data_IF_489623732980
#
_entry.id   IF_489623732980
#
_cell.length_a   1.000
_cell.length_b   1.000
_cell.length_c   1.000
_cell.angle_alpha   90.00
_cell.angle_beta   90.00
_cell.angle_gamma   90.00
#
_symmetry.space_group_name_H-M   'P 1'
#
loop_
_entity.id
_entity.type
_entity.pdbx_description
1 polymer ?
#
# COMPACT_ATOMS: atom_id res chain seq x y z
N UNK A 1 64.21 8.16 -47.91
CA UNK A 1 64.57 7.17 -48.71
C UNK A 1 63.62 5.99 -48.03
N UNK A 2 62.90 5.27 -48.42
CA UNK A 2 62.94 4.03 -49.51
C UNK A 2 63.60 2.97 -48.97
N UNK A 3 63.69 1.81 -48.76
CA UNK A 3 62.17 1.03 -49.48
C UNK A 3 62.05 -0.48 -48.95
N UNK A 4 60.81 -0.63 -48.86
CA UNK A 4 59.89 -2.06 -48.74
C UNK A 4 60.47 -2.89 -49.91
N UNK A 5 60.14 -4.53 -49.49
CA UNK A 5 58.78 -5.18 -48.90
C UNK A 5 58.89 -6.42 -48.74
N UNK A 6 58.30 -7.04 -48.22
CA UNK A 6 57.91 -8.72 -48.88
C UNK A 6 58.62 -10.12 -48.17
N UNK A 7 58.21 -10.98 -47.94
CA UNK A 7 56.76 -11.63 -47.63
C UNK A 7 57.22 -12.99 -46.53
N UNK A 8 56.37 -13.64 -45.97
CA UNK A 8 54.84 -14.33 -46.42
C UNK A 8 54.13 -15.45 -45.86
N UNK A 9 52.99 -16.19 -45.66
CA UNK A 9 52.33 -16.17 -44.55
C UNK A 9 51.65 -17.67 -45.49
N UNK A 10 50.85 -18.36 -44.52
CA UNK A 10 49.96 -18.82 -43.33
C UNK A 10 50.63 -20.04 -42.83
N UNK A 11 50.03 -20.36 -41.20
CA UNK A 11 48.86 -21.06 -40.71
C UNK A 11 49.21 -21.48 -39.34
N UNK A 12 48.24 -21.93 -38.47
CA UNK A 12 47.23 -22.05 -38.29
C UNK A 12 46.91 -22.37 -36.88
N UNK A 13 45.43 -23.04 -36.06
CA UNK A 13 45.11 -23.65 -35.45
C UNK A 13 45.33 -22.43 -33.80
N UNK A 14 43.73 -22.16 -33.89
CA UNK A 14 42.61 -21.67 -32.56
C UNK A 14 43.12 -21.58 -30.80
N UNK A 15 42.74 -20.67 -30.90
CA UNK A 15 42.53 -20.67 -29.07
C UNK A 15 41.19 -20.44 -28.62
N UNK A 16 40.94 -21.86 -27.72
CA UNK A 16 39.62 -21.55 -27.08
C UNK A 16 39.10 -21.01 -25.61
N UNK A 17 38.84 -20.04 -26.42
CA UNK A 17 38.22 -18.92 -25.47
C UNK A 17 36.65 -19.25 -25.38
N UNK A 18 36.42 -19.39 -24.16
CA UNK A 18 34.43 -19.24 -23.54
C UNK A 18 34.11 -17.97 -24.74
N UNK A 19 33.34 -18.15 -25.17
CA UNK A 19 32.41 -16.95 -25.40
C UNK A 19 31.25 -16.72 -24.29
N UNK A 20 31.04 -15.99 -23.53
CA UNK A 20 30.27 -15.09 -22.61
C UNK A 20 29.21 -14.59 -23.59
N UNK A 21 28.24 -15.59 -23.86
CA UNK A 21 27.01 -15.47 -24.22
C UNK A 21 25.99 -14.79 -23.01
N UNK A 22 26.09 -13.30 -23.91
CA UNK A 22 25.20 -12.31 -23.60
C UNK A 22 23.62 -12.66 -23.57
N UNK A 23 23.65 -13.25 -22.58
CA UNK A 23 21.61 -13.89 -22.41
C UNK A 23 20.72 -12.02 -22.63
N UNK A 24 20.43 -12.12 -23.97
CA UNK A 24 19.32 -11.27 -24.15
C UNK A 24 17.87 -11.43 -22.93
N UNK A 25 17.21 -9.99 -22.71
CA UNK A 25 16.45 -10.14 -21.86
C UNK A 25 15.46 -10.98 -22.06
N UNK A 26 15.06 -12.52 -21.37
CA UNK A 26 14.11 -12.95 -21.79
C UNK A 26 12.90 -12.19 -21.75
N UNK A 27 12.28 -12.08 -22.52
CA UNK A 27 10.65 -11.26 -22.69
C UNK A 27 10.47 -12.54 -22.11
N UNK A 28 9.71 -11.69 -20.72
CA UNK A 28 8.64 -12.95 -19.93
C UNK A 28 7.32 -13.09 -20.93
N UNK A 29 7.38 -13.94 -21.80
CA UNK A 29 5.86 -14.20 -22.48
C UNK A 29 4.92 -14.23 -21.28
N UNK A 30 3.75 -12.74 -21.07
CA UNK A 30 2.96 -13.02 -20.44
C UNK A 30 2.15 -13.83 -20.08
N UNK A 31 2.48 -14.87 -19.13
CA UNK A 31 1.48 -15.99 -18.78
C UNK A 31 0.55 -15.23 -18.44
N UNK A 32 -1.01 -15.32 -18.40
CA UNK A 32 -1.85 -14.82 -17.31
C UNK A 32 -1.70 -15.69 -16.62
N UNK A 33 -1.37 -15.16 -15.39
CA UNK A 33 -1.37 -15.71 -13.76
C UNK A 33 -2.59 -15.56 -13.76
N UNK A 34 -3.59 -16.57 -13.77
CA UNK A 34 -4.46 -16.72 -13.19
C UNK A 34 -4.62 -16.32 -11.87
N UNK A 35 -4.97 -15.31 -11.36
CA UNK A 35 -5.05 -14.57 -10.01
C UNK A 35 -6.19 -15.59 -9.16
N UNK A 36 -5.77 -15.85 -7.88
CA UNK A 36 -6.13 -16.37 -7.33
C UNK A 36 -7.61 -15.36 -6.76
N UNK A 37 -8.64 -16.29 -6.32
CA UNK A 37 -9.85 -15.63 -6.42
C UNK A 37 -9.97 -14.90 -5.27
N UNK A 38 -11.31 -13.75 -5.70
CA UNK A 38 -11.10 -12.42 -4.79
C UNK A 38 -12.58 -12.44 -3.93
N UNK A 39 -12.97 -12.56 -2.92
CA UNK A 39 -14.23 -12.49 -2.23
C UNK A 39 -14.42 -11.08 -1.44
N UNK A 40 -15.56 -10.68 -1.51
CA UNK A 40 -15.64 -9.17 -0.60
C UNK A 40 -16.73 -9.39 0.38
N UNK A 41 -16.54 -8.84 1.42
CA UNK A 41 -17.64 -8.66 2.31
C UNK A 41 -17.45 -7.71 3.49
N UNK A 42 -18.13 -7.75 4.28
CA UNK A 42 -18.91 -6.45 5.63
C UNK A 42 -19.32 -7.54 7.14
N UNK A 43 -19.41 -8.97 6.62
CA UNK A 43 -19.35 -9.91 8.04
C UNK A 43 -18.37 -9.96 9.17
N UNK A 44 -18.84 -10.42 10.19
CA UNK A 44 -17.97 -10.10 11.42
C UNK A 44 -16.61 -11.04 10.74
N UNK A 45 -16.18 -12.47 10.36
CA UNK A 45 -15.86 -12.79 9.38
C UNK A 45 -14.81 -12.32 8.70
N UNK A 46 -14.57 -11.11 7.40
CA UNK A 46 -13.86 -10.70 7.24
C UNK A 46 -13.64 -9.28 7.74
N UNK A 47 -13.87 -8.99 8.65
CA UNK A 47 -13.50 -7.89 10.11
C UNK A 47 -12.65 -8.09 10.91
N UNK A 48 -12.72 -9.51 10.89
CA UNK A 48 -11.84 -10.32 12.13
C UNK A 48 -10.62 -10.90 11.10
N UNK A 49 -11.27 -11.64 9.75
CA UNK A 49 -9.62 -11.81 8.77
C UNK A 49 -8.69 -10.49 8.71
N UNK A 50 -9.39 -9.71 8.08
CA UNK A 50 -8.67 -8.41 8.00
C UNK A 50 -7.83 -7.64 9.50
N UNK A 51 -8.65 -7.93 10.17
CA UNK A 51 -8.00 -7.41 12.05
C UNK A 51 -6.38 -8.14 11.96
N UNK A 52 -7.01 -9.41 12.36
CA UNK A 52 -5.86 -10.48 12.24
C UNK A 52 -4.15 -10.10 11.46
N UNK A 53 -4.77 -10.41 9.88
CA UNK A 53 -4.01 -10.14 9.04
C UNK A 53 -2.63 -8.93 9.75
N UNK A 54 -3.87 -7.73 9.93
CA UNK A 54 -2.93 -6.37 10.00
C UNK A 54 -1.98 -6.68 11.44
N UNK A 55 -3.15 -7.23 12.53
CA UNK A 55 -2.31 -6.98 13.38
C UNK A 55 -0.64 -7.91 13.69
N UNK A 56 -0.91 -8.93 12.99
CA UNK A 56 0.01 -10.09 13.11
C UNK A 56 1.15 -9.17 11.96
N UNK A 57 1.04 -9.01 10.63
CA UNK A 57 2.26 -7.58 9.33
C UNK A 57 2.58 -6.70 10.80
N UNK A 58 1.83 -6.14 11.39
CA UNK A 58 2.06 -4.29 11.64
C UNK A 58 2.51 -4.49 13.04
N UNK A 59 3.04 -5.87 13.53
CA UNK A 59 3.21 -5.68 15.30
C UNK A 59 4.59 -5.10 15.18
N UNK A 60 5.46 -5.09 14.32
CA UNK A 60 6.71 -4.13 14.42
C UNK A 60 7.35 -3.32 13.34
N UNK A 61 5.42 -2.98 13.04
CA UNK A 61 5.61 -1.66 12.36
C UNK A 61 5.55 -0.05 13.01
N UNK A 62 6.84 0.98 12.58
CA UNK A 62 7.03 1.86 13.72
C UNK A 62 5.98 2.59 13.65
N UNK A 63 5.24 3.14 13.09
CA UNK A 63 4.02 4.19 13.24
C UNK A 63 3.14 3.36 13.78
N UNK A 64 2.29 2.05 13.23
CA UNK A 64 1.48 1.36 14.23
C UNK A 64 2.32 1.52 15.61
N UNK A 65 3.11 1.06 16.25
CA UNK A 65 3.93 0.99 17.76
C UNK A 65 3.97 2.35 18.00
N UNK A 66 4.35 3.45 17.29
CA UNK A 66 3.46 4.45 18.08
C UNK A 66 2.51 4.97 18.55
N UNK A 67 1.70 4.91 17.49
CA UNK A 67 -0.03 5.07 17.84
C UNK A 67 -0.02 4.10 19.06
N UNK A 68 0.22 3.20 19.40
CA UNK A 68 0.15 2.28 20.37
C UNK A 68 0.89 2.55 21.94
N UNK A 69 1.95 3.42 21.74
CA UNK A 69 2.95 4.11 22.87
C UNK A 69 1.52 5.28 23.46
N UNK A 70 0.62 5.81 23.27
CA UNK A 70 -0.55 6.92 23.46
C UNK A 70 -1.38 5.94 24.38
N UNK A 71 -1.76 5.14 23.82
CA UNK A 71 -2.85 4.15 24.65
C UNK A 71 -2.52 3.32 26.01
N UNK A 72 -1.03 3.67 26.58
CA UNK A 72 -0.57 3.18 27.52
C UNK A 72 -0.85 3.95 28.85
N UNK A 73 -0.45 3.58 29.91
CA UNK A 73 -0.75 4.18 31.47
C UNK A 73 0.69 5.67 31.53
N UNK A 74 0.97 6.21 31.99
CA UNK A 74 1.88 7.61 32.03
C UNK A 74 2.91 6.97 32.61
N UNK A 75 2.88 5.28 33.02
CA UNK A 75 3.85 4.81 33.78
C UNK A 75 4.05 3.61 32.78
N UNK A 76 3.64 3.33 31.92
CA UNK A 76 3.97 2.47 30.38
C UNK A 76 4.77 2.80 29.37
N UNK A 77 6.27 2.06 29.65
CA UNK A 77 6.60 1.97 28.20
C UNK A 77 6.16 0.78 26.91
N UNK A 78 6.55 1.09 25.59
CA UNK A 78 5.88 -0.10 25.17
C UNK A 78 7.20 -0.91 25.17
N UNK A 79 8.18 -0.60 25.13
CA UNK A 79 9.59 -1.60 25.09
C UNK A 79 8.99 -3.00 26.31
N UNK A 80 8.55 -2.46 27.03
CA UNK A 80 8.12 -3.53 28.28
C UNK A 80 7.00 -4.35 27.96
N UNK A 81 6.06 -4.10 27.28
CA UNK A 81 4.88 -4.86 26.34
C UNK A 81 5.87 -6.16 25.74
N UNK A 82 5.15 -7.21 25.35
CA UNK A 82 4.86 -8.62 24.63
C UNK A 82 4.85 -8.21 23.32
N UNK A 83 5.47 -8.93 22.61
CA UNK A 83 4.89 -8.47 21.05
C UNK A 83 3.20 -9.23 21.07
N UNK A 84 3.00 -10.07 21.20
CA UNK A 84 1.52 -10.25 21.03
C UNK A 84 -0.29 -9.50 21.99
N UNK A 85 0.83 -8.59 23.28
CA UNK A 85 -0.24 -7.52 23.55
C UNK A 85 -0.03 -6.27 22.56
N UNK A 86 1.33 -6.03 21.92
CA UNK A 86 1.11 -4.94 20.87
C UNK A 86 0.64 -5.96 19.62
N UNK A 87 -0.06 -7.09 19.38
CA UNK A 87 -0.51 -7.47 18.22
C UNK A 87 -1.91 -7.31 18.94
N UNK A 88 -2.60 -7.59 19.93
CA UNK A 88 -3.88 -7.40 20.39
C UNK A 88 -4.39 -5.97 20.31
N UNK A 89 -3.60 -4.78 21.01
CA UNK A 89 -3.94 -3.34 20.73
C UNK A 89 -4.02 -3.26 18.95
N UNK A 90 -3.31 -3.57 18.16
CA UNK A 90 -3.46 -3.68 16.78
C UNK A 90 -4.91 -4.03 16.46
N UNK A 91 -4.94 -5.59 16.65
CA UNK A 91 -6.16 -6.17 17.04
C UNK A 91 -7.48 -5.34 17.08
N UNK A 92 -7.50 -5.04 18.37
CA UNK A 92 -8.77 -3.96 18.92
C UNK A 92 -8.86 -2.69 17.64
N UNK A 93 -7.53 -1.90 18.05
CA UNK A 93 -7.99 -0.82 17.05
C UNK A 93 -8.60 -1.18 15.32
N UNK A 94 -8.12 -2.29 14.69
CA UNK A 94 -8.10 -2.69 13.20
C UNK A 94 -10.20 -2.93 13.49
N UNK A 95 -10.42 -3.79 14.36
CA UNK A 95 -11.84 -3.81 14.66
C UNK A 95 -12.41 -2.52 14.82
N UNK A 96 -12.23 -1.59 15.60
CA UNK A 96 -12.73 -0.95 15.97
C UNK A 96 -12.87 0.32 14.64
N UNK A 97 -11.40 0.45 13.91
CA UNK A 97 -11.43 1.33 12.31
C UNK A 97 -12.67 0.81 11.33
N UNK A 98 -12.93 -0.48 11.42
CA UNK A 98 -13.52 -1.20 10.25
C UNK A 98 -14.93 -0.92 10.88
N UNK A 99 -15.18 -1.17 12.08
CA UNK A 99 -16.75 -1.29 12.32
C UNK A 99 -17.18 -0.04 12.31
N UNK A 100 -16.24 0.94 12.31
CA UNK A 100 -16.89 2.47 12.17
C UNK A 100 -16.74 3.04 10.55
N UNK A 101 -16.38 2.30 9.79
CA UNK A 101 -16.05 2.52 8.44
C UNK A 101 -16.92 1.48 7.55
N UNK A 102 -17.40 0.45 8.18
CA UNK A 102 -18.00 -0.30 6.92
C UNK A 102 -19.66 0.28 7.08
N UNK A 103 -20.56 0.90 8.19
CA UNK A 103 -21.73 1.81 8.02
C UNK A 103 -21.46 2.74 6.80
N UNK A 104 -20.43 3.30 6.46
CA UNK A 104 -20.55 4.20 5.38
C UNK A 104 -19.86 3.76 4.32
N UNK A 105 -20.14 2.63 3.50
CA UNK A 105 -19.91 1.99 2.69
C UNK A 105 -18.34 1.44 2.35
N UNK A 106 -17.75 1.59 3.47
CA UNK A 106 -16.14 0.42 3.59
C UNK A 106 -16.50 -0.70 2.70
N UNK A 107 -15.63 -1.67 2.81
CA UNK A 107 -15.64 -3.14 2.50
C UNK A 107 -14.51 -3.76 2.71
N UNK A 108 -14.31 -4.89 3.08
CA UNK A 108 -13.12 -5.91 3.02
C UNK A 108 -12.92 -6.75 2.02
N UNK A 109 -11.65 -6.81 1.57
CA UNK A 109 -11.67 -7.66 0.41
C UNK A 109 -10.72 -8.69 1.07
N UNK A 110 -10.58 -10.47 0.77
CA UNK A 110 -9.79 -10.95 0.52
C UNK A 110 -9.02 -11.74 -0.51
N UNK A 111 -8.03 -12.26 -0.48
CA UNK A 111 -7.65 -13.10 -1.29
C UNK A 111 -6.41 -14.55 -1.12
N UNK A 112 -6.95 -15.77 -1.85
CA UNK A 112 -6.53 -16.88 -1.27
C UNK A 112 -6.60 -17.35 0.08
N UNK A 113 -8.19 -16.89 0.78
CA UNK A 113 -8.38 -17.47 2.02
C UNK A 113 -7.44 -16.85 2.90
N UNK A 114 -7.91 -15.00 3.12
CA UNK A 114 -6.86 -14.35 3.62
C UNK A 114 -5.21 -14.22 3.79
N UNK A 115 -4.74 -14.99 2.70
CA UNK A 115 -3.10 -14.93 2.95
C UNK A 115 -3.01 -13.47 2.37
N UNK A 116 -4.01 -12.63 1.67
CA UNK A 116 -3.94 -11.17 1.69
C UNK A 116 -5.12 -10.70 2.22
N UNK A 117 -5.29 -9.25 2.55
CA UNK A 117 -6.45 -8.56 2.69
C UNK A 117 -6.63 -7.10 2.58
N UNK A 118 -7.39 -6.52 2.28
CA UNK A 118 -7.44 -5.02 1.92
C UNK A 118 -9.01 -4.68 2.54
N UNK A 119 -8.59 -3.32 2.89
CA UNK A 119 -10.00 -2.35 3.02
C UNK A 119 -10.13 -1.17 2.29
N UNK A 120 -11.52 -1.26 1.41
CA UNK A 120 -11.53 -0.24 0.52
C UNK A 120 -12.29 0.54 1.17
N UNK A 121 -12.31 2.07 0.83
CA UNK A 121 -13.87 2.78 1.78
C UNK A 121 -13.48 4.37 0.45
N UNK A 122 -15.12 4.04 0.50
CA UNK A 122 -14.93 6.05 -0.48
C UNK A 122 -14.76 7.55 0.23
N UNK A 123 -15.39 8.49 -0.55
CA UNK A 123 -14.60 9.52 0.05
C UNK A 123 -15.62 10.07 1.05
N UNK A 124 -16.97 9.50 1.08
CA UNK A 124 -18.00 9.81 1.76
C UNK A 124 -17.45 9.65 3.50
N UNK A 125 -16.78 8.50 3.79
CA UNK A 125 -16.53 8.47 5.21
C UNK A 125 -15.62 9.96 5.71
N UNK A 126 -15.46 10.97 4.82
CA UNK A 126 -14.86 12.29 5.34
C UNK A 126 -15.38 13.28 5.14
N UNK A 127 -16.36 13.05 4.20
CA UNK A 127 -17.59 14.40 4.57
C UNK A 127 -18.21 15.19 5.64
N UNK A 128 -18.25 14.09 7.02
CA UNK A 128 -17.98 14.34 7.99
C UNK A 128 -17.28 13.76 8.87
N UNK A 129 -16.30 14.06 9.15
CA UNK A 129 -15.28 13.37 10.48
C UNK A 129 -15.57 13.02 11.05
N UNK A 130 -15.10 11.53 10.82
CA UNK A 130 -15.67 10.82 11.96
C UNK A 130 -14.85 11.18 13.51
N UNK A 131 -15.08 10.87 14.64
CA UNK A 131 -14.44 11.25 15.79
C UNK A 131 -13.72 10.87 15.94
N UNK A 132 -13.49 9.82 15.78
CA UNK A 132 -11.73 8.97 15.99
C UNK A 132 -10.95 9.66 14.61
N UNK A 133 -11.15 10.51 13.37
CA UNK A 133 -10.23 10.89 12.40
C UNK A 133 -10.30 12.78 12.88
N UNK A 134 -11.56 13.13 13.99
CA UNK A 134 -10.99 14.34 13.94
C UNK A 134 -9.79 14.63 14.93
N UNK A 135 -8.67 15.74 14.41
CA UNK A 135 -7.84 15.92 15.11
C UNK A 135 -7.65 16.65 16.68
N UNK A 136 -8.81 17.42 16.27
CA UNK A 136 -9.22 17.98 17.66
C UNK A 136 -9.67 17.61 18.76
N UNK A 137 -10.56 16.62 17.80
CA UNK A 137 -11.49 15.73 19.21
C UNK A 137 -10.53 14.66 19.56
N UNK A 138 -9.65 14.23 18.86
CA UNK A 138 -8.63 13.11 19.30
C UNK A 138 -7.33 14.08 20.11
N UNK A 139 -7.10 15.41 19.87
CA UNK A 139 -5.86 15.73 21.07
C UNK A 139 -5.32 15.48 22.26
N UNK A 140 -6.20 15.65 23.40
CA UNK A 140 -6.11 16.07 24.25
C UNK A 140 -6.40 14.07 24.80
N UNK A 141 -6.02 12.90 23.73
CA UNK A 141 -6.25 11.42 24.51
C UNK A 141 -5.23 10.72 23.66
N UNK A 142 -4.75 11.20 22.25
CA UNK A 142 -3.64 10.85 21.14
C UNK A 142 -3.15 11.66 20.12
N UNK A 143 -2.10 12.56 21.46
CA UNK A 143 -1.77 14.11 20.73
C UNK A 143 -0.85 13.78 19.42
N UNK A 144 0.18 12.48 19.48
CA UNK A 144 0.52 11.63 18.31
C UNK A 144 0.04 11.91 17.17
N UNK A 145 -1.58 10.85 16.98
CA UNK A 145 -1.86 11.01 16.23
C UNK A 145 -2.85 11.98 15.48
N UNK A 146 -3.00 12.78 16.40
CA UNK A 146 -3.61 14.16 16.25
C UNK A 146 -2.59 14.97 15.09
N UNK A 147 -1.49 14.95 15.66
CA UNK A 147 0.12 15.19 15.04
C UNK A 147 -0.23 15.32 13.58
N UNK A 148 -0.33 13.24 13.09
CA UNK A 148 -0.79 13.03 12.31
C UNK A 148 -1.49 13.23 11.47
N UNK A 149 -2.64 13.35 12.01
CA UNK A 149 -4.33 13.87 11.11
C UNK A 149 -4.10 14.69 10.67
N UNK A 150 -3.29 15.94 11.51
CA UNK A 150 -3.08 17.47 11.01
C UNK A 150 -2.54 17.33 9.45
N UNK A 151 -1.34 16.70 9.83
CA UNK A 151 -0.30 16.97 8.45
C UNK A 151 -0.55 15.77 7.47
N UNK A 152 -1.43 14.70 7.72
CA UNK A 152 -2.27 14.09 6.52
C UNK A 152 -3.14 14.80 5.96
N UNK A 153 -4.14 15.68 6.57
CA UNK A 153 -4.74 16.87 6.05
C UNK A 153 -4.43 17.88 4.98
N UNK A 154 -3.27 18.57 5.46
CA UNK A 154 -2.59 18.99 5.04
C UNK A 154 -2.22 18.75 3.23
N UNK A 155 -1.28 17.32 3.38
CA UNK A 155 -1.23 16.45 2.64
C UNK A 155 -2.35 16.07 1.42
N UNK A 156 -3.65 15.85 1.93
CA UNK A 156 -4.65 15.55 1.18
C UNK A 156 -5.21 17.01 0.21
N UNK A 157 -4.95 17.76 1.08
CA UNK A 157 -5.71 19.20 0.87
C UNK A 157 -4.41 19.91 -0.68
N UNK A 158 -3.46 19.72 -0.22
CA UNK A 158 -2.61 20.03 -1.94
C UNK A 158 -2.40 18.90 -2.21
N UNK A 159 -2.74 17.90 -2.36
CA UNK A 159 -1.96 16.74 -3.62
C UNK A 159 -3.47 15.82 -3.82
N UNK A 160 -4.37 15.66 -3.19
CA UNK A 160 -5.54 14.27 -3.16
C UNK A 160 -6.58 15.44 -4.19
N UNK A 161 -7.12 16.32 -3.21
CA UNK A 161 -8.38 16.92 -3.19
C UNK A 161 -8.67 17.56 -4.35
N UNK A 162 -7.25 18.32 -5.05
CA UNK A 162 -7.20 18.97 -6.59
C UNK A 162 -7.45 17.50 -7.68
N UNK A 163 -7.08 16.67 -7.53
CA UNK A 163 -7.13 15.34 -8.48
C UNK A 163 -8.78 15.15 -8.54
N UNK A 164 -9.20 14.57 -7.42
CA UNK A 164 -10.15 14.29 -7.03
C UNK A 164 -11.22 15.39 -7.98
N UNK A 165 -11.34 16.57 -7.26
CA UNK A 165 -12.39 17.39 -8.10
C UNK A 165 -12.14 17.56 -9.28
N UNK A 166 -10.80 17.60 -10.09
CA UNK A 166 -11.14 17.18 -11.62
C UNK A 166 -10.96 16.19 -12.30
N UNK A 167 -10.92 15.26 -11.28
CA UNK A 167 -11.47 13.70 -12.18
C UNK A 167 -12.80 13.34 -11.98
N UNK A 168 -13.26 13.54 -10.80
CA UNK A 168 -14.38 12.73 -10.33
C UNK A 168 -15.54 13.82 -9.71
N UNK A 169 -15.17 15.10 -9.82
CA UNK A 169 -15.94 15.97 -8.89
C UNK A 169 -15.88 15.77 -6.93
N UNK A 170 -14.62 15.36 -6.45
CA UNK A 170 -14.10 15.41 -5.29
C UNK A 170 -14.37 13.93 -4.67
N UNK A 171 -14.72 13.17 -5.64
CA UNK A 171 -15.00 11.49 -5.02
C UNK A 171 -12.95 10.79 -5.37
N UNK A 172 -13.10 9.82 -4.31
CA UNK A 172 -11.76 8.87 -4.46
C UNK A 172 -12.62 7.68 -3.48
N UNK A 173 -11.53 6.45 -4.11
CA UNK A 173 -11.06 5.55 -3.45
C UNK A 173 -10.33 5.58 -2.47
N UNK A 174 -10.69 4.96 -1.21
CA UNK A 174 -9.02 4.66 -0.53
C UNK A 174 -8.86 3.50 0.05
N UNK A 175 -7.70 3.36 -0.21
CA UNK A 175 -7.09 2.05 -0.17
C UNK A 175 -6.43 2.23 1.62
N UNK A 176 -7.45 1.85 2.85
CA UNK A 176 -7.25 2.79 4.06
C UNK A 176 -6.77 1.28 5.09
N UNK A 177 -6.51 -0.17 4.92
CA UNK A 177 -5.77 -1.10 5.28
C UNK A 177 -5.63 -1.88 4.46
N UNK A 178 -4.20 -2.61 4.52
CA UNK A 178 -3.84 -3.56 3.70
C UNK A 178 -2.55 -4.69 4.36
N UNK A 179 -2.68 -5.96 4.15
CA UNK A 179 -1.93 -7.26 4.95
C UNK A 179 -1.57 -8.16 4.35
N UNK A 180 -0.58 -8.59 4.09
CA UNK A 180 -0.11 -10.04 3.99
C UNK A 180 0.00 -10.82 5.30
N UNK A 181 -1.12 -11.97 5.37
CA UNK A 181 -0.76 -12.55 6.55
C UNK A 181 0.28 -13.09 6.83
N UNK A 182 1.22 -12.79 8.09
CA UNK A 182 2.42 -14.10 7.78
C UNK A 182 2.15 -15.17 7.88
N UNK A 183 0.89 -15.85 9.06
CA UNK A 183 0.70 -16.78 9.40
C UNK A 183 -0.05 -17.81 8.39
N UNK A 184 -0.25 -17.09 7.31
CA UNK A 184 -1.38 -17.87 6.23
C UNK A 184 -0.75 -18.01 5.07
N UNK A 185 -0.12 -19.52 4.59
CA UNK A 185 0.90 -19.90 3.42
C UNK A 185 0.73 -18.58 2.20
N UNK A 186 1.64 -18.06 2.39
CA UNK A 186 1.90 -17.39 1.02
C UNK A 186 1.65 -17.16 -0.48
N UNK A 187 0.73 -16.98 -1.01
CA UNK A 187 -0.18 -17.35 -2.64
C UNK A 187 0.46 -16.41 -3.40
N UNK A 188 1.03 -16.47 -4.54
CA UNK A 188 1.43 -15.71 -5.44
C UNK A 188 0.46 -15.36 -6.31
N UNK A 189 0.76 -13.99 -6.18
CA UNK A 189 -0.88 -12.77 -6.67
C UNK A 189 -1.48 -12.53 -5.86
N UNK A 190 -1.20 -12.84 -4.80
CA UNK A 190 -2.91 -12.48 -3.53
C UNK A 190 -2.66 -10.99 -3.55
N UNK A 191 -1.23 -10.33 -3.60
CA UNK A 191 -1.57 -8.64 -3.33
C UNK A 191 -2.49 -8.01 -4.60
N UNK A 192 -1.52 -8.55 -5.91
CA UNK A 192 -2.15 -8.17 -7.08
C UNK A 192 -3.61 -8.46 -6.91
N UNK A 193 -3.91 -9.40 -6.70
CA UNK A 193 -5.29 -9.65 -6.76
C UNK A 193 -6.65 -8.76 -6.07
N UNK A 194 -5.87 -8.07 -4.70
CA UNK A 194 -6.27 -7.06 -3.89
C UNK A 194 -6.02 -5.62 -4.83
N UNK A 195 -5.16 -5.33 -5.12
CA UNK A 195 -5.12 -4.07 -6.00
C UNK A 195 -5.75 -3.87 -7.78
N UNK A 196 -5.08 -5.07 -8.58
CA UNK A 196 -5.32 -4.76 -9.75
C UNK A 196 -6.68 -4.63 -10.55
N UNK A 197 -7.61 -5.39 -9.99
CA UNK A 197 -9.03 -5.78 -10.63
C UNK A 197 -10.12 -4.50 -9.73
N UNK A 198 -9.68 -4.03 -8.59
CA UNK A 198 -10.12 -2.62 -8.08
C UNK A 198 -9.79 -1.63 -8.45
N UNK A 199 -8.52 -1.06 -8.30
CA UNK A 199 -8.01 -0.14 -9.43
C UNK A 199 -8.51 0.05 -11.17
N UNK A 200 -8.26 -1.13 -11.42
CA UNK A 200 -9.02 -1.13 -13.05
C UNK A 200 -10.55 -0.94 -12.60
N UNK A 201 -11.27 -1.31 -12.16
CA UNK A 201 -12.38 -0.97 -11.94
C UNK A 201 -12.66 0.75 -11.67
N UNK A 202 -12.73 0.95 -10.27
CA UNK A 202 -12.47 2.13 -9.56
C UNK A 202 -11.86 3.41 -10.58
N UNK A 203 -10.77 3.25 -11.56
CA UNK A 203 -10.48 4.19 -12.41
C UNK A 203 -11.02 3.87 -13.80
N UNK A 204 -12.02 3.13 -14.03
CA UNK A 204 -12.53 2.94 -15.66
C UNK A 204 -13.61 4.20 -16.01
N UNK A 205 -12.93 3.87 -17.79
CA UNK A 205 -14.22 4.83 -17.95
C UNK A 205 -15.71 4.47 -17.72
N UNK A 206 -15.69 3.37 -17.92
CA UNK A 206 -16.82 2.96 -17.86
C UNK A 206 -17.79 3.13 -16.29
N UNK A 207 -17.48 3.79 -15.97
CA UNK A 207 -18.11 4.16 -13.99
C UNK A 207 -19.21 4.70 -14.62
N UNK A 208 -20.36 5.06 -14.11
CA UNK A 208 -21.28 5.53 -14.75
C UNK A 208 -20.99 7.26 -14.88
N UNK A 209 -20.25 7.87 -13.37
CA UNK A 209 -19.83 9.00 -13.52
C UNK A 209 -18.66 9.65 -13.51
N UNK A 210 -17.29 8.46 -14.07
CA UNK A 210 -16.52 8.68 -14.97
C UNK A 210 -15.41 8.08 -13.88
N UNK A 211 -13.67 8.01 -13.84
CA UNK A 211 -12.64 7.50 -13.12
C UNK A 211 -12.80 8.13 -12.14
N UNK A 212 -12.71 7.33 -11.19
CA UNK A 212 -12.66 7.99 -9.65
C UNK A 212 -10.80 7.55 -9.41
N UNK A 213 -10.06 8.60 -8.99
CA UNK A 213 -8.69 8.47 -8.53
C UNK A 213 -9.06 7.32 -7.57
N UNK A 214 -7.73 6.63 -6.79
CA UNK A 214 -7.73 5.76 -6.05
C UNK A 214 -6.62 6.84 -4.93
N UNK A 215 -6.13 6.90 -3.81
CA UNK A 215 -5.40 7.01 -2.51
C UNK A 215 -5.30 6.32 -1.61
N UNK A 216 -3.85 6.28 -0.84
CA UNK A 216 -3.63 5.66 0.02
C UNK A 216 -2.50 6.51 0.85
N UNK A 217 -2.71 5.60 2.02
CA UNK A 217 -1.21 6.08 2.73
C UNK A 217 0.10 5.23 2.96
N UNK A 218 1.34 5.02 2.59
CA UNK A 218 2.45 4.53 3.02
C UNK A 218 3.04 4.68 3.93
N UNK A 219 3.15 3.06 4.93
CA UNK A 219 3.77 3.75 6.49
C UNK A 219 5.31 3.24 6.18
N UNK A 220 5.91 2.80 4.95
CA UNK A 220 7.18 2.35 4.75
C UNK A 220 7.64 2.67 3.69
N UNK A 221 9.08 2.82 3.62
CA UNK A 221 9.84 2.36 2.27
C UNK A 221 9.53 1.08 1.11
N UNK A 222 9.12 0.05 2.35
CA UNK A 222 8.87 -1.32 1.65
C UNK A 222 7.55 -1.10 1.36
N UNK A 223 6.36 -0.79 1.98
CA UNK A 223 5.16 -0.07 1.51
C UNK A 223 4.73 0.53 0.19
N UNK A 224 5.64 1.58 0.36
CA UNK A 224 5.55 2.76 -0.96
C UNK A 224 6.26 1.94 -2.51
N UNK A 225 7.66 1.19 -2.11
CA UNK A 225 8.12 0.76 -3.29
C UNK A 225 7.25 -0.06 -3.87
N UNK A 226 6.66 -1.16 -2.81
CA UNK A 226 4.95 -2.29 -3.46
C UNK A 226 4.08 -1.38 -4.46
N UNK A 227 3.24 -0.18 -3.70
CA UNK A 227 2.04 0.34 -4.67
C UNK A 227 2.70 1.28 -5.40
N UNK A 228 4.53 1.61 -5.60
CA UNK A 228 4.97 2.27 -6.86
C UNK A 228 5.12 1.12 -8.20
N UNK A 229 5.58 -0.34 -7.79
CA UNK A 229 5.41 -1.32 -8.53
C UNK A 229 3.77 -1.29 -9.10
N UNK A 230 2.74 -1.19 -8.50
CA UNK A 230 1.16 -1.36 -9.25
C UNK A 230 0.95 0.11 -9.59
N UNK A 231 2.11 1.21 -9.71
CA UNK A 231 1.79 2.17 -10.77
C UNK A 231 1.02 3.83 -9.81
N UNK A 232 0.99 3.34 -8.12
CA UNK A 232 0.99 4.27 -7.15
C UNK A 232 1.75 5.47 -7.73
N UNK A 233 1.73 6.66 -7.51
CA UNK A 233 2.61 8.01 -7.41
C UNK A 233 2.76 8.23 -6.09
N UNK A 234 3.91 8.79 -5.56
CA UNK A 234 4.15 9.62 -4.55
C UNK A 234 3.87 10.77 -4.78
N UNK A 235 2.80 11.60 -4.15
CA UNK A 235 2.69 12.99 -4.17
C UNK A 235 3.16 14.24 -3.09
N UNK A 236 3.09 13.27 -2.05
CA UNK A 236 3.79 14.35 -0.72
C UNK A 236 3.92 13.09 0.09
N UNK A 237 5.11 13.64 1.11
CA UNK A 237 5.23 12.69 2.24
C UNK A 237 5.07 13.85 3.82
N UNK A 238 5.29 13.46 4.71
CA UNK A 238 5.28 13.91 6.35
C UNK A 238 5.84 12.97 7.16
N UNK A 239 6.17 13.66 8.18
CA UNK A 239 7.09 12.86 8.83
C UNK A 239 6.18 13.13 10.56
N UNK A 240 5.97 12.32 11.36
CA UNK A 240 5.34 12.17 12.90
C UNK A 240 6.87 11.59 13.73
N UNK A 241 7.13 12.24 14.73
CA UNK A 241 8.32 11.62 15.34
C UNK A 241 9.78 10.91 14.88
N UNK A 242 10.10 11.37 13.56
CA UNK A 242 11.10 10.43 12.78
C UNK A 242 10.48 9.48 11.91
N UNK A 243 9.28 9.57 12.02
CA UNK A 243 8.80 8.09 11.46
C UNK A 243 8.11 9.20 10.17
N UNK A 244 8.41 8.27 8.66
CA UNK A 244 7.91 9.02 7.77
C UNK A 244 7.04 8.66 6.90
N UNK A 245 5.92 8.84 6.52
CA UNK A 245 4.51 8.46 5.84
C UNK A 245 4.45 9.23 4.71
N UNK A 246 3.90 8.28 3.03
CA UNK A 246 3.88 8.97 1.88
C UNK A 246 2.39 9.01 1.27
N UNK A 247 2.26 9.70 1.22
CA UNK A 247 0.70 10.05 0.37
C UNK A 247 0.68 9.68 -1.00
N UNK A 248 0.36 8.42 -1.66
CA UNK A 248 0.33 7.85 -3.11
C UNK A 248 -0.81 8.10 -3.66
N UNK A 249 -0.92 8.07 -4.73
CA UNK A 249 -2.38 8.30 -5.67
C UNK A 249 -2.07 7.46 -7.14
N UNK A 250 -3.27 7.05 -7.00
CA UNK A 250 -3.07 5.90 -8.79
C UNK A 250 -4.60 6.89 -9.53
N UNK A 251 -4.54 6.61 -10.84
CA UNK A 251 -5.09 7.80 -11.97
C UNK A 251 -6.02 6.86 -13.20
N UNK A 252 -5.63 5.55 -13.08
CA UNK A 252 -5.59 4.96 -14.19
C UNK A 252 -4.71 5.36 -15.66
N UNK A 253 -4.65 6.56 -15.64
CA UNK A 253 -3.83 6.90 -16.72
C UNK A 253 -2.32 7.51 -16.20
N UNK A 254 -1.04 7.61 -16.80
CA UNK A 254 0.25 8.38 -16.66
C UNK A 254 -0.39 9.97 -17.04
N UNK A 255 -0.40 10.31 -15.75
CA UNK A 255 -0.24 12.09 -16.36
C UNK A 255 0.77 12.73 -17.07
N UNK A 256 0.63 12.88 -18.50
CA UNK A 256 1.84 14.06 -19.25
C UNK A 256 1.61 15.31 -19.00
#
# INVERSE_FOLDING_TARGET
>A
MATNPEALTIEGVQSNSPDVAVQSPRLETASSLVLPPVTTGTSEDYVKGLALAVSRASATDPLNVLFRSEKLPLDGSIESLSQESIRQMIYDNAMARLAAKIPHGAFVAEAAGFSAVACWEPESIYEKPRRDMDAEAVKVTRPIFAEFLEKLEAVRKKHLWPVAERMSRGRFWHLCLMARDPTVPYVKGAVRALLVPFMKKFTSVDQDDGPIPVWLEAGSEQAKAVYAHFGFREVGAWEVRGIKTWGMIYTGKPEH
#
